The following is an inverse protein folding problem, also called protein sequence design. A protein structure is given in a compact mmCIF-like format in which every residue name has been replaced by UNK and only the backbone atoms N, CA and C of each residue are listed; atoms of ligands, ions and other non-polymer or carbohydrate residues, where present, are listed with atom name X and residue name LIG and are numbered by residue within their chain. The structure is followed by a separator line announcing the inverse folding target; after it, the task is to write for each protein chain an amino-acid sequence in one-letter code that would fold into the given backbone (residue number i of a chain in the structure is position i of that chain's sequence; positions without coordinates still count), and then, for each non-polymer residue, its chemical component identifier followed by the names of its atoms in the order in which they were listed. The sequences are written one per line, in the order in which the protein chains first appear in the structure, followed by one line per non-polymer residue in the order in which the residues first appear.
data_IF_848907016377
#
_entry.id   IF_848907016377
#
_cell.length_a   1.000
_cell.length_b   1.000
_cell.length_c   1.000
_cell.angle_alpha   90.00
_cell.angle_beta   90.00
_cell.angle_gamma   90.00
#
_symmetry.space_group_name_H-M   'P 1'
#
loop_
_entity.id
_entity.type
_entity.pdbx_description
1 polymer ?
#
# COMPACT_ATOMS: atom_id res chain seq x y z
N UNK A 1 -20.84 -7.32 1.72
CA UNK A 1 -19.75 -7.30 0.20
C UNK A 1 -18.75 -6.32 0.18
N UNK A 2 -17.86 -6.41 0.46
CA UNK A 2 -16.76 -5.16 1.17
C UNK A 2 -15.96 -5.37 -0.58
N UNK A 3 -16.21 -4.61 -1.11
CA UNK A 3 -15.59 -4.38 -3.09
C UNK A 3 -14.29 -4.51 -2.42
N UNK A 4 -13.70 -5.50 -3.08
CA UNK A 4 -12.43 -6.20 -3.20
C UNK A 4 -11.70 -5.79 -4.06
N UNK A 5 -10.97 -4.41 -3.98
CA UNK A 5 -10.01 -3.42 -4.65
C UNK A 5 -9.05 -4.15 -4.22
N UNK A 6 -8.81 -5.49 -4.34
CA UNK A 6 -7.57 -6.43 -5.03
C UNK A 6 -6.50 -5.18 -4.86
N UNK A 7 -5.49 -5.46 -3.98
CA UNK A 7 -4.24 -5.52 -4.63
C UNK A 7 -3.97 -6.52 -5.39
N UNK A 8 -4.17 -6.53 -6.70
CA UNK A 8 -4.78 -7.52 -7.06
C UNK A 8 -3.21 -8.61 -7.69
N UNK A 9 -1.99 -7.86 -7.75
CA UNK A 9 -1.12 -7.58 -7.92
C UNK A 9 -0.16 -7.94 -6.96
N UNK A 10 -0.22 -7.65 -5.68
CA UNK A 10 0.24 -7.61 -4.45
C UNK A 10 0.97 -9.32 -4.24
N UNK A 11 2.21 -9.55 -5.21
CA UNK A 11 2.34 -10.98 -4.82
C UNK A 11 2.69 -11.27 -3.17
N UNK A 12 2.00 -10.38 -2.41
CA UNK A 12 2.28 -10.66 -0.75
C UNK A 12 0.97 -10.37 -0.39
N UNK A 13 -0.21 -10.83 -1.06
CA UNK A 13 -1.28 -11.25 -0.31
C UNK A 13 -1.74 -11.97 0.81
N UNK A 14 -0.92 -12.40 0.98
CA UNK A 14 -0.05 -13.57 2.72
C UNK A 14 0.94 -13.60 3.44
N UNK A 15 1.45 -12.45 3.14
CA UNK A 15 2.55 -11.79 3.65
C UNK A 15 2.82 -10.39 3.90
N UNK A 16 2.00 -9.82 5.33
CA UNK A 16 2.05 -8.55 5.82
C UNK A 16 3.33 -7.89 5.81
N UNK A 17 4.18 -8.54 6.21
CA UNK A 17 5.86 -7.86 5.32
C UNK A 17 6.02 -7.40 4.88
N UNK A 18 6.06 -8.20 3.58
CA UNK A 18 6.42 -8.11 2.46
C UNK A 18 4.99 -6.87 1.91
N UNK A 19 4.21 -7.32 1.98
CA UNK A 19 3.18 -5.52 1.35
C UNK A 19 3.26 -4.30 1.72
N UNK A 20 3.93 -4.71 3.37
CA UNK A 20 3.98 -3.45 4.34
C UNK A 20 5.67 -2.89 3.15
N UNK A 21 6.41 -3.37 2.89
CA UNK A 21 7.65 -3.28 2.37
C UNK A 21 7.34 -2.48 1.45
N UNK A 22 6.51 -2.97 0.44
CA UNK A 22 5.85 -2.60 -1.30
C UNK A 22 5.25 -1.35 -1.25
N UNK A 23 4.78 -1.36 -0.21
CA UNK A 23 3.84 0.01 -0.06
C UNK A 23 4.43 0.92 0.58
N UNK A 24 5.62 1.16 1.48
CA UNK A 24 6.48 1.43 1.97
C UNK A 24 7.47 1.93 0.59
N UNK A 25 7.72 1.00 0.56
CA UNK A 25 9.08 1.55 -1.09
C UNK A 25 8.39 1.93 -2.24
N UNK A 26 7.00 1.90 -2.58
CA UNK A 26 6.61 2.60 -3.46
C UNK A 26 6.27 4.21 -2.74
N UNK A 27 5.63 4.28 -1.31
CA UNK A 27 5.27 5.82 -0.92
C UNK A 27 6.80 6.25 -1.23
N UNK A 28 7.96 5.82 -0.84
CA UNK A 28 9.29 6.47 -0.57
C UNK A 28 9.71 6.46 -2.14
N UNK A 29 9.29 6.28 -3.28
CA UNK A 29 9.38 6.47 -4.73
C UNK A 29 8.97 7.55 -5.29
N UNK A 30 7.33 7.62 -4.64
CA UNK A 30 6.56 8.71 -4.51
C UNK A 30 6.95 10.03 -4.30
N UNK A 31 7.61 10.09 -3.12
CA UNK A 31 7.72 11.30 -2.01
C UNK A 31 9.12 11.46 -2.79
N UNK A 32 10.01 10.64 -3.41
CA UNK A 32 11.20 11.08 -4.32
C UNK A 32 11.17 11.79 -5.40
N UNK A 33 9.69 11.54 -5.85
CA UNK A 33 8.94 12.37 -7.17
C UNK A 33 8.25 13.88 -6.90
N UNK A 34 8.06 14.16 -5.53
CA UNK A 34 7.26 15.01 -5.29
C UNK A 34 5.90 14.82 -4.84
N UNK A 35 5.61 13.41 -5.24
CA UNK A 35 4.38 13.18 -5.43
C UNK A 35 3.47 12.17 -4.09
N UNK A 36 3.48 13.46 -2.57
CA UNK A 36 3.39 13.19 -1.57
C UNK A 36 2.16 12.86 -1.05
N UNK A 37 1.23 13.62 -2.03
CA UNK A 37 -0.76 13.22 -1.86
C UNK A 37 -1.31 11.59 -2.14
N UNK A 38 -0.21 10.87 -3.47
CA UNK A 38 0.00 9.83 -4.05
C UNK A 38 0.55 8.72 -2.98
N UNK A 39 1.91 9.34 -2.31
CA UNK A 39 2.77 8.50 -1.61
C UNK A 39 1.72 8.01 -0.30
N UNK A 40 1.02 9.47 0.32
CA UNK A 40 0.21 9.22 1.31
C UNK A 40 -1.34 8.26 1.30
N UNK A 41 -1.72 8.56 0.24
CA UNK A 41 -3.03 7.31 -0.05
C UNK A 41 -2.73 5.87 -0.23
N UNK A 42 -1.21 5.82 -1.18
CA UNK A 42 -0.91 4.39 -0.90
C UNK A 42 -0.76 3.49 0.74
N UNK A 43 0.06 4.80 1.61
CA UNK A 43 0.38 4.09 3.12
C UNK A 43 -0.93 4.26 3.92
N UNK A 44 -1.94 5.37 3.69
CA UNK A 44 -3.34 5.21 4.35
C UNK A 44 -4.05 3.52 3.78
N UNK A 45 -4.66 3.88 2.30
CA UNK A 45 -4.79 2.59 2.47
C UNK A 45 -4.07 0.74 2.88
N UNK A 46 -3.29 0.83 3.30
CA UNK A 46 -1.97 -0.11 3.68
C UNK A 46 -2.34 0.05 5.32
N UNK A 47 -2.71 1.19 5.64
CA UNK A 47 -2.99 1.34 7.09
C UNK A 47 -4.64 0.84 7.64
N UNK A 48 -5.36 1.10 6.88
CA UNK A 48 -6.78 0.24 6.70
C UNK A 48 -6.81 -0.80 6.61
N UNK A 49 -6.06 -1.57 5.86
CA UNK A 49 -5.67 -2.91 5.95
C UNK A 49 -5.28 -4.05 6.80
N UNK A 50 -4.11 -3.38 7.75
CA UNK A 50 -3.78 -3.79 8.98
C UNK A 50 -4.61 -3.52 9.84
N UNK A 51 -5.46 -2.34 9.84
CA UNK A 51 -6.68 -2.83 11.20
C UNK A 51 -8.33 -3.71 11.23
N UNK A 52 -8.24 -3.81 10.10
CA UNK A 52 -8.99 -4.83 9.59
C UNK A 52 -8.95 -6.39 10.22
#
# INVERSE_FOLDING_TARGET
MSKNTKCRACEHADDLKGRASKHVAEARKLISQGEVEEADSQLSSFEKHLKE
#
